data_IF_485939708710
#
_entry.id   IF_485939708710
#
_cell.length_a   1.000
_cell.length_b   1.000
_cell.length_c   1.000
_cell.angle_alpha   90.00
_cell.angle_beta   90.00
_cell.angle_gamma   90.00
#
_symmetry.space_group_name_H-M   'P 1'
#
loop_
_entity.id
_entity.type
_entity.pdbx_description
1 polymer ?
#
# COMPACT_ATOMS: atom_id res chain seq x y z
N UNK A 1 -5.03 -54.64 22.52
CA UNK A 1 -5.51 -54.46 21.32
C UNK A 1 -6.44 -53.04 20.96
N UNK A 2 -7.81 -53.30 21.73
CA UNK A 2 -9.13 -52.16 21.81
C UNK A 2 -8.24 -50.80 21.79
N UNK A 3 -7.49 -50.54 23.18
CA UNK A 3 -7.15 -49.52 23.76
C UNK A 3 -5.81 -48.60 22.58
N UNK A 4 -5.20 -49.54 21.82
CA UNK A 4 -4.12 -49.15 20.95
C UNK A 4 -5.17 -48.87 19.80
N UNK A 5 -5.79 -48.73 19.40
CA UNK A 5 -6.96 -48.10 18.27
C UNK A 5 -7.16 -47.09 18.62
N UNK A 6 -7.92 -46.84 19.95
CA UNK A 6 -8.86 -45.81 20.45
C UNK A 6 -7.69 -44.36 20.22
N UNK A 7 -6.62 -44.66 20.96
CA UNK A 7 -5.28 -43.80 20.75
C UNK A 7 -4.82 -43.33 19.90
N UNK A 8 -4.74 -44.34 18.44
CA UNK A 8 -4.82 -43.94 17.11
C UNK A 8 -5.87 -42.94 16.71
N UNK A 9 -7.27 -43.14 16.70
CA UNK A 9 -8.58 -42.52 16.00
C UNK A 9 -8.93 -41.09 16.77
N UNK A 10 -8.00 -41.14 18.41
CA UNK A 10 -8.13 -39.95 18.71
C UNK A 10 -7.01 -39.11 18.64
N UNK A 11 -5.70 -39.70 18.31
CA UNK A 11 -4.93 -38.69 17.65
C UNK A 11 -5.09 -38.52 16.08
N UNK A 12 -5.86 -39.06 15.32
CA UNK A 12 -6.23 -39.14 13.99
C UNK A 12 -7.06 -37.64 14.07
N UNK A 13 -8.26 -37.79 14.69
CA UNK A 13 -9.09 -36.37 15.04
C UNK A 13 -8.48 -35.02 15.47
N UNK A 14 -7.86 -35.05 16.84
CA UNK A 14 -6.92 -33.85 17.01
C UNK A 14 -5.79 -33.77 15.86
N UNK A 15 -4.86 -34.09 15.42
CA UNK A 15 -4.52 -34.08 14.08
C UNK A 15 -5.44 -33.52 12.80
N UNK A 16 -6.57 -33.98 12.67
CA UNK A 16 -7.46 -33.47 11.64
C UNK A 16 -7.92 -31.98 11.87
N UNK A 17 -8.03 -32.05 13.17
CA UNK A 17 -8.47 -30.48 13.77
C UNK A 17 -7.50 -29.53 14.00
N UNK A 18 -6.19 -29.87 13.97
CA UNK A 18 -5.51 -28.92 14.18
C UNK A 18 -4.81 -28.86 12.37
N UNK A 19 -5.03 -29.85 11.52
CA UNK A 19 -4.73 -29.31 10.19
C UNK A 19 -6.04 -28.24 9.88
N UNK A 20 -7.32 -28.89 10.13
CA UNK A 20 -8.78 -27.69 9.77
C UNK A 20 -8.76 -26.42 10.39
N UNK A 21 -7.60 -26.54 11.51
CA UNK A 21 -7.79 -25.03 12.40
C UNK A 21 -6.53 -24.21 11.86
N UNK A 22 -5.63 -24.74 11.35
CA UNK A 22 -4.33 -24.08 10.59
C UNK A 22 -4.94 -23.77 8.79
N UNK A 23 -5.46 -24.64 8.60
CA UNK A 23 -6.06 -24.31 7.25
C UNK A 23 -7.03 -22.83 6.83
N UNK A 24 -8.29 -22.83 8.08
CA UNK A 24 -8.80 -22.14 8.19
C UNK A 24 -8.58 -20.99 8.74
N UNK A 25 -7.19 -20.42 9.12
CA UNK A 25 -6.37 -19.17 9.75
C UNK A 25 -5.82 -19.10 8.34
N UNK A 26 -4.99 -19.93 7.87
CA UNK A 26 -4.57 -19.19 6.33
C UNK A 26 -5.26 -18.73 5.03
N UNK A 27 -6.29 -18.91 5.18
CA UNK A 27 -7.54 -18.88 4.01
C UNK A 27 -8.41 -17.59 4.43
N UNK A 28 -8.26 -16.90 5.77
CA UNK A 28 -9.01 -15.76 6.05
C UNK A 28 -8.11 -14.48 5.09
N UNK A 29 -9.11 -14.25 4.30
CA UNK A 29 -9.24 -12.63 3.30
C UNK A 29 -8.04 -11.48 4.27
N UNK A 30 -7.33 -11.06 3.89
CA UNK A 30 -6.34 -10.10 4.55
C UNK A 30 -7.43 -8.70 4.66
N UNK A 31 -7.84 -7.99 5.55
CA UNK A 31 -8.64 -7.02 5.82
C UNK A 31 -7.88 -5.52 5.05
N UNK A 32 -8.66 -5.50 4.34
CA UNK A 32 -7.78 -4.09 3.48
C UNK A 32 -7.27 -2.82 4.15
N UNK A 33 -6.37 -2.97 4.43
CA UNK A 33 -5.95 -2.28 6.00
C UNK A 33 -5.53 -0.29 4.89
N UNK A 34 -5.75 0.46 5.46
CA UNK A 34 -5.31 1.94 5.37
C UNK A 34 -3.88 1.99 5.09
N UNK A 35 -3.64 2.63 4.11
CA UNK A 35 -1.78 2.45 3.50
C UNK A 35 -1.36 3.87 2.87
N UNK A 36 -0.51 4.49 2.85
CA UNK A 36 -0.06 5.69 1.87
C UNK A 36 -0.45 4.76 0.28
N UNK A 37 -0.56 5.65 -0.70
CA UNK A 37 -0.49 5.10 -2.06
C UNK A 37 -0.01 6.21 -3.20
N UNK A 38 0.66 6.14 -4.20
CA UNK A 38 1.17 6.86 -4.98
C UNK A 38 0.14 7.13 -6.30
N UNK A 39 -0.55 8.10 -6.96
CA UNK A 39 -0.81 8.07 -8.17
C UNK A 39 -0.06 8.54 -8.91
N UNK A 40 0.30 8.61 -10.29
CA UNK A 40 0.69 8.87 -11.40
C UNK A 40 2.60 9.56 -11.29
N UNK A 41 2.52 10.41 -12.22
CA UNK A 41 4.05 10.67 -12.61
C UNK A 41 3.68 12.40 -13.09
N UNK A 42 3.62 13.15 -12.56
CA UNK A 42 3.54 14.67 -12.88
C UNK A 42 2.39 14.99 -13.85
N UNK A 43 1.16 14.56 -13.22
CA UNK A 43 0.05 14.35 -13.81
C UNK A 43 -0.88 15.46 -13.61
N UNK A 44 -0.54 16.05 -11.32
CA UNK A 44 -2.16 16.63 -11.09
C UNK A 44 -1.37 18.12 -10.53
N UNK A 45 -1.99 18.94 -10.22
CA UNK A 45 -1.81 19.87 -9.47
C UNK A 45 -2.13 19.79 -8.39
N UNK A 46 -1.61 20.91 -6.86
CA UNK A 46 -1.99 20.64 -5.79
C UNK A 46 -3.52 20.57 -5.51
N UNK A 47 -3.77 21.92 -6.26
CA UNK A 47 -5.61 22.33 -6.16
C UNK A 47 -6.55 21.20 -6.25
N UNK A 48 -6.01 19.97 -7.26
CA UNK A 48 -7.00 18.93 -7.25
C UNK A 48 -6.48 17.33 -6.91
N UNK A 49 -6.16 17.64 -5.95
CA UNK A 49 -5.05 16.80 -5.55
C UNK A 49 -6.35 15.96 -4.11
N UNK A 50 -6.63 17.08 -3.42
CA UNK A 50 -7.66 16.53 -2.29
C UNK A 50 -8.96 15.99 -2.76
N UNK A 51 -9.61 16.50 -3.72
CA UNK A 51 -10.67 15.88 -4.40
C UNK A 51 -10.36 14.72 -4.91
N UNK A 52 -8.98 14.71 -5.74
CA UNK A 52 -8.66 13.29 -6.25
C UNK A 52 -8.50 12.19 -5.07
N UNK A 53 -8.31 12.14 -4.30
CA UNK A 53 -8.23 10.99 -2.90
C UNK A 53 -9.24 11.43 -2.52
N UNK A 54 -10.25 11.84 -1.79
CA UNK A 54 -11.41 11.72 -1.91
C UNK A 54 -12.44 11.36 -2.50
N UNK A 55 -12.21 11.25 -4.05
CA UNK A 55 -13.23 10.04 -4.74
C UNK A 55 -12.76 8.54 -4.71
N UNK A 56 -11.11 8.33 -3.96
CA UNK A 56 -10.75 7.04 -4.08
C UNK A 56 -11.27 7.32 -2.47
N UNK A 57 -11.95 7.41 -1.51
CA UNK A 57 -12.58 7.13 -0.45
C UNK A 57 -11.47 7.25 0.59
N UNK A 58 -10.81 8.44 -0.06
CA UNK A 58 -8.61 8.67 1.18
C UNK A 58 -9.07 10.00 1.07
N UNK A 59 -7.55 10.16 1.72
CA UNK A 59 -7.04 11.50 1.84
C UNK A 59 -5.68 12.06 1.33
N UNK A 60 -5.42 13.29 1.17
CA UNK A 60 -3.78 13.38 1.14
C UNK A 60 -3.20 13.01 2.40
N UNK A 61 -2.25 12.07 2.14
CA UNK A 61 -1.09 11.55 2.71
C UNK A 61 -0.75 12.89 3.38
N UNK A 62 -0.29 12.61 5.11
CA UNK A 62 0.66 13.59 5.75
C UNK A 62 2.26 13.13 5.29
N UNK A 63 2.84 14.36 5.23
CA UNK A 63 4.27 13.60 5.78
C UNK A 63 5.05 12.78 6.03
N UNK A 64 4.17 12.34 7.54
CA UNK A 64 4.69 11.46 8.57
C UNK A 64 4.21 10.12 8.22
N UNK A 65 3.04 9.76 7.47
CA UNK A 65 2.56 9.11 6.94
C UNK A 65 3.13 8.18 5.82
N UNK A 66 3.69 9.16 4.72
CA UNK A 66 4.62 8.91 3.91
C UNK A 66 6.30 8.61 4.00
N UNK A 67 6.47 9.19 5.26
CA UNK A 67 8.19 8.83 5.94
C UNK A 67 8.08 7.54 6.49
N UNK A 68 6.50 6.96 7.48
CA UNK A 68 6.34 5.83 7.79
C UNK A 68 6.25 4.77 6.77
N UNK A 69 5.67 4.89 5.90
CA UNK A 69 6.18 3.79 4.20
C UNK A 69 6.98 3.92 4.23
N UNK A 70 8.03 5.08 3.99
CA UNK A 70 9.15 5.01 2.81
C UNK A 70 10.26 3.78 4.07
N UNK A 71 9.77 4.17 5.60
CA UNK A 71 10.81 2.89 6.59
C UNK A 71 10.58 1.79 6.53
N UNK A 72 9.38 1.53 6.10
CA UNK A 72 8.82 0.16 5.74
C UNK A 72 8.90 -0.49 4.25
N UNK A 73 9.74 0.36 3.14
CA UNK A 73 10.10 0.07 2.20
C UNK A 73 9.42 0.44 0.72
N UNK A 74 8.95 1.13 1.13
CA UNK A 74 7.78 1.86 0.00
C UNK A 74 8.48 2.44 -0.98
N UNK A 75 8.61 2.17 -2.23
CA UNK A 75 10.27 2.96 -3.19
C UNK A 75 9.06 3.71 -4.20
N UNK A 76 9.13 4.94 -4.52
CA UNK A 76 9.05 5.78 -5.40
C UNK A 76 9.91 6.86 -6.01
N UNK A 77 10.40 6.57 -6.88
CA UNK A 77 11.06 7.70 -7.62
C UNK A 77 10.33 8.78 -8.26
N UNK A 78 9.07 9.41 -7.73
CA UNK A 78 8.59 10.51 -8.20
C UNK A 78 8.31 11.30 -7.13
N UNK A 79 8.15 12.84 -7.13
CA UNK A 79 7.43 13.27 -6.39
C UNK A 79 6.07 13.75 -6.35
N UNK A 80 5.28 13.17 -5.12
CA UNK A 80 4.15 13.44 -5.22
C UNK A 80 3.80 14.44 -3.80
N UNK A 81 2.47 14.91 -4.43
CA UNK A 81 2.03 16.20 -3.52
C UNK A 81 1.57 14.88 -1.78
N UNK A 82 1.57 15.85 -1.18
CA UNK A 82 1.45 15.50 0.51
C UNK A 82 0.34 16.89 0.71
N UNK A 83 -0.03 16.79 2.11
CA UNK A 83 -0.62 17.82 2.63
C UNK A 83 0.57 19.23 2.58
N UNK A 84 -0.18 20.28 2.78
CA UNK A 84 0.40 21.38 2.94
C UNK A 84 1.51 22.05 1.77
N UNK A 85 0.82 22.13 0.46
CA UNK A 85 1.82 22.49 -0.67
C UNK A 85 2.64 22.17 -0.61
N UNK A 86 3.51 20.65 0.19
CA UNK A 86 4.56 19.97 0.17
C UNK A 86 4.28 18.66 -0.80
N UNK A 87 5.66 18.30 -1.38
CA UNK A 87 5.58 17.20 -2.23
C UNK A 87 6.78 16.19 -1.80
N UNK A 88 6.65 15.13 -1.68
CA UNK A 88 8.16 14.23 -1.41
C UNK A 88 8.37 13.20 -2.37
N UNK A 89 9.31 12.80 -2.46
CA UNK A 89 10.13 11.25 -3.73
C UNK A 89 10.25 10.73 -2.25
N UNK A 90 10.20 9.56 -2.26
CA UNK A 90 10.73 7.78 -1.44
C UNK A 90 11.94 7.07 -2.12
N UNK A 91 13.11 7.27 -2.50
CA UNK A 91 13.80 6.33 -3.33
C UNK A 91 14.45 5.28 -2.07
N UNK A 92 14.95 3.98 -2.32
CA UNK A 92 15.78 3.05 -1.49
C UNK A 92 17.05 2.88 -2.80
N UNK A 93 17.04 2.98 -3.86
CA UNK A 93 17.76 3.39 -4.76
C UNK A 93 18.11 4.52 -5.64
N UNK A 94 19.37 4.97 -5.51
CA UNK A 94 20.60 5.46 -6.28
C UNK A 94 21.09 5.45 -7.68
N UNK A 95 20.31 6.19 -8.22
CA UNK A 95 20.77 5.87 -9.87
C UNK A 95 21.28 7.25 -10.45
N UNK A 96 21.42 7.55 -11.61
CA UNK A 96 21.46 8.94 -12.33
C UNK A 96 20.29 9.85 -12.35
N UNK A 97 18.90 9.20 -12.37
CA UNK A 97 18.01 9.57 -12.53
C UNK A 97 16.96 9.59 -11.04
N UNK A 98 17.55 8.79 -10.43
CA UNK A 98 16.90 8.20 -8.80
C UNK A 98 17.85 8.40 -7.37
N UNK A 99 17.82 9.66 -6.92
CA UNK A 99 18.43 9.69 -5.54
C UNK A 99 17.70 9.23 -4.31
N UNK A 100 18.56 8.70 -3.99
CA UNK A 100 17.74 7.62 -2.54
C UNK A 100 17.84 8.55 -1.69
N UNK A 101 16.78 8.46 -0.89
CA UNK A 101 16.54 8.78 0.51
C UNK A 101 15.16 9.66 0.57
N UNK A 102 14.42 10.31 1.40
CA UNK A 102 13.05 11.02 1.77
C UNK A 102 13.58 12.46 0.94
N UNK A 103 12.91 12.71 -0.42
CA UNK A 103 13.72 14.01 -0.48
C UNK A 103 12.40 14.75 -0.55
N UNK A 104 12.24 16.19 -0.68
CA UNK A 104 11.23 16.88 -0.83
C UNK A 104 10.77 18.11 -0.03
N UNK A 105 9.96 18.83 -0.21
CA UNK A 105 9.62 20.21 0.57
C UNK A 105 8.85 21.04 -0.34
N UNK A 106 8.26 22.45 0.07
CA UNK A 106 7.17 23.04 -0.53
C UNK A 106 7.45 23.55 -2.18
N UNK A 107 6.11 23.22 -2.84
CA UNK A 107 6.67 23.67 -4.53
C UNK A 107 5.44 24.68 -4.65
N UNK A 108 5.70 25.31 -6.02
CA UNK A 108 4.21 25.79 -6.14
C UNK A 108 3.34 25.58 -6.70
N UNK A 109 2.30 25.64 -6.40
CA UNK A 109 0.55 24.77 -6.13
C UNK A 109 0.49 24.38 -7.92
N UNK A 110 1.01 25.27 -8.56
CA UNK A 110 1.03 25.32 -10.17
C UNK A 110 1.71 24.31 -11.25
N UNK A 111 2.65 23.71 -10.15
CA UNK A 111 3.19 22.53 -10.89
C UNK A 111 2.86 21.11 -11.21
N UNK A 112 3.02 20.40 -12.40
CA UNK A 112 2.62 18.86 -12.05
C UNK A 112 3.06 18.03 -11.46
N UNK A 113 2.64 17.16 -10.39
CA UNK A 113 3.39 16.00 -9.72
C UNK A 113 2.68 14.95 -10.11
N UNK A 114 2.82 13.96 -9.02
CA UNK A 114 2.04 12.89 -8.79
C UNK A 114 1.34 13.19 -7.61
N UNK A 115 0.61 12.45 -7.06
CA UNK A 115 -0.35 12.68 -5.33
C UNK A 115 -0.20 11.40 -4.75
N UNK A 116 0.01 11.59 -3.63
CA UNK A 116 0.28 10.45 -2.14
C UNK A 116 -1.18 10.52 -1.53
N UNK A 117 -2.00 9.59 -1.61
CA UNK A 117 -3.30 9.37 -0.95
C UNK A 117 -2.87 8.48 0.59
N UNK A 118 -3.62 8.92 1.04
CA UNK A 118 -3.90 8.01 2.53
C UNK A 118 -5.58 7.55 2.56
N UNK A 119 -5.39 6.09 2.70
CA UNK A 119 -6.42 5.53 2.89
C UNK A 119 -6.97 4.08 2.41
N UNK A 120 -7.69 3.31 2.36
CA UNK A 120 -7.30 1.90 1.26
C UNK A 120 -6.92 1.73 0.37
N UNK A 121 -6.23 1.52 -0.34
CA UNK A 121 -5.50 1.52 -1.38
C UNK A 121 -6.30 0.39 -2.77
N UNK A 122 -6.96 1.15 -3.63
CA UNK A 122 -7.99 0.53 -4.86
C UNK A 122 -6.76 -0.63 -4.82
N UNK A 123 -7.39 -1.92 -5.09
CA UNK A 123 -6.81 -2.98 -5.37
C UNK A 123 -7.17 -3.19 -7.19
N UNK A 124 -8.42 -2.94 -7.38
CA UNK A 124 -9.16 -2.74 -8.73
C UNK A 124 -10.42 -2.24 -8.28
N UNK A 125 -10.89 -0.77 -8.98
CA UNK A 125 -12.65 -0.19 -9.21
C UNK A 125 -13.21 -1.56 -10.29
N UNK A 126 -14.11 -2.06 -10.00
CA UNK A 126 -15.24 -3.68 -10.99
C UNK A 126 -15.81 -1.81 -11.31
N UNK A 127 -16.04 -2.02 -12.76
CA UNK A 127 -16.99 -1.76 -13.88
C UNK A 127 -16.96 -0.23 -14.03
N UNK A 128 -15.93 0.67 -14.04
CA UNK A 128 -15.11 2.00 -14.29
C UNK A 128 -13.76 1.80 -14.11
N UNK A 129 -13.37 1.42 -14.90
CA UNK A 129 -11.64 1.91 -15.42
C UNK A 129 -11.29 3.06 -15.18
N UNK A 130 -11.33 3.72 -14.07
CA UNK A 130 -10.31 4.57 -13.85
C UNK A 130 -8.92 4.16 -13.98
N UNK A 131 -8.53 4.65 -15.57
CA UNK A 131 -6.79 4.08 -15.70
C UNK A 131 -5.96 5.25 -14.27
N UNK A 132 -5.97 4.83 -13.38
CA UNK A 132 -5.65 6.06 -12.53
C UNK A 132 -3.78 4.77 -12.40
N UNK A 133 -3.12 5.37 -12.69
CA UNK A 133 -1.93 5.13 -12.51
C UNK A 133 -1.14 4.92 -11.11
N UNK A 134 -1.98 4.17 -10.00
CA UNK A 134 -1.27 4.15 -8.97
C UNK A 134 -0.40 3.11 -8.92
N UNK A 135 1.37 3.63 -8.17
CA UNK A 135 1.84 2.89 -8.61
C UNK A 135 2.18 1.78 -7.50
N UNK A 136 2.87 0.72 -7.75
CA UNK A 136 3.29 -0.46 -6.94
C UNK A 136 4.01 0.09 -5.35
N UNK A 137 3.83 -0.65 -4.42
CA UNK A 137 4.50 -0.59 -2.90
C UNK A 137 6.31 -0.27 -3.49
N UNK A 138 6.99 -1.16 -4.13
CA UNK A 138 8.11 -0.83 -4.60
C UNK A 138 7.86 -2.38 -6.11
N UNK A 139 9.67 -2.04 -6.45
CA UNK A 139 9.34 -3.14 -8.18
C UNK A 139 8.93 -4.19 -7.71
N UNK A 140 8.73 -4.79 -6.67
CA UNK A 140 8.30 -6.32 -6.36
C UNK A 140 6.89 -6.43 -5.14
N UNK A 141 6.63 -5.54 -5.13
CA UNK A 141 5.41 -5.40 -4.31
C UNK A 141 4.04 -4.45 -4.66
N UNK A 142 2.80 -4.99 -4.68
CA UNK A 142 1.83 -4.41 -4.76
C UNK A 142 1.55 -3.68 -3.89
N UNK A 143 1.17 -4.02 -2.68
CA UNK A 143 0.55 -3.29 -0.99
C UNK A 143 1.53 -3.55 -0.54
N UNK A 144 1.68 -2.99 0.94
CA UNK A 144 2.28 -3.23 2.25
C UNK A 144 1.88 -4.52 2.74
N UNK A 145 0.61 -4.75 3.07
CA UNK A 145 0.48 -5.94 3.50
C UNK A 145 0.99 -7.14 2.44
#
# INVERSE_FOLDING_TARGET
>A
MLSFVIVIILLCIILYYLISYKYYWVSQPQIPKPEVYCIGRNAYRYASTEALCKRLNSRLATKGELYKAYTKGANWCTLGWVEGLQAYSISSINTNECQAGFKGGRFPGQIKLGVVCYGIKPSYIEGKELKLNILPWNTRKWSYN
#
